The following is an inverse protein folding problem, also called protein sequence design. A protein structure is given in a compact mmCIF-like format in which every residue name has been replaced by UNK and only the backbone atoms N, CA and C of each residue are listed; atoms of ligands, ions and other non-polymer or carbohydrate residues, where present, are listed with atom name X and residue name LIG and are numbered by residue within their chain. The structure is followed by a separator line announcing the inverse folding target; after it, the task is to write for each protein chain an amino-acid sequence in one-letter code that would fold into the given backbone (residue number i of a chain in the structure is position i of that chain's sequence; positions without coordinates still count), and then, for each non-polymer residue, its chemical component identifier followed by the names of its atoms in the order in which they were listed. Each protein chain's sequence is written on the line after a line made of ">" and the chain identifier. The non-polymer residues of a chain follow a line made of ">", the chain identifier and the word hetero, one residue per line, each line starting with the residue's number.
data_IF_835822504938
#
_entry.id   IF_835822504938
#
_cell.length_a   1.000
_cell.length_b   1.000
_cell.length_c   1.000
_cell.angle_alpha   90.00
_cell.angle_beta   90.00
_cell.angle_gamma   90.00
#
_symmetry.space_group_name_H-M   'P 1'
#
loop_
_entity.id
_entity.type
_entity.pdbx_description
1 polymer ?
#
# COMPACT_ATOMS: atom_id res chain seq x y z
N UNK A 1 5.61 -4.18 43.04
CA UNK A 1 4.35 -2.54 43.22
C UNK A 1 4.41 -2.49 41.88
N UNK A 2 3.52 -3.56 40.92
CA UNK A 2 3.72 -3.32 39.16
C UNK A 2 2.61 -1.32 39.22
N UNK A 3 3.38 -0.23 38.67
CA UNK A 3 2.97 0.74 38.46
C UNK A 3 1.71 0.54 37.28
N UNK A 4 0.39 0.67 38.23
CA UNK A 4 -0.77 0.64 37.17
C UNK A 4 -1.23 2.18 36.72
N UNK A 5 -0.72 2.12 35.68
CA UNK A 5 -1.05 3.41 34.60
C UNK A 5 -2.61 3.32 34.47
N UNK A 6 -3.36 4.58 35.57
CA UNK A 6 -4.64 5.00 35.22
C UNK A 6 -4.58 5.49 33.87
N UNK A 7 -5.06 4.94 32.45
CA UNK A 7 -5.65 6.16 31.52
C UNK A 7 -7.06 6.32 31.87
N UNK A 8 -6.94 7.31 31.86
CA UNK A 8 -8.60 8.04 32.10
C UNK A 8 -9.19 8.01 31.03
N UNK A 9 -10.55 7.50 31.47
CA UNK A 9 -11.79 6.76 30.65
C UNK A 9 -12.22 7.94 29.28
N UNK A 10 -11.04 9.01 29.14
CA UNK A 10 -11.65 9.56 28.08
C UNK A 10 -10.54 9.08 26.78
N UNK A 11 -9.09 8.99 27.60
CA UNK A 11 -8.07 8.45 26.86
C UNK A 11 -8.11 7.03 26.03
N UNK A 12 -8.47 6.49 26.83
CA UNK A 12 -9.08 4.92 26.37
C UNK A 12 -10.01 4.40 25.28
N UNK A 13 -10.71 5.94 25.55
CA UNK A 13 -12.41 5.86 24.25
C UNK A 13 -11.71 6.16 23.30
N UNK A 14 -10.85 7.15 23.08
CA UNK A 14 -9.64 7.67 22.03
C UNK A 14 -9.13 6.88 21.51
N UNK A 15 -8.17 6.11 22.38
CA UNK A 15 -7.86 5.17 21.70
C UNK A 15 -8.49 3.53 21.30
N UNK A 16 -9.10 4.12 21.64
CA UNK A 16 -10.32 2.39 20.84
C UNK A 16 -11.26 3.18 20.03
N UNK A 17 -11.70 4.42 19.78
CA UNK A 17 -11.96 4.81 18.53
C UNK A 17 -10.91 5.06 17.02
N UNK A 18 -9.58 5.19 17.77
CA UNK A 18 -8.24 5.46 16.76
C UNK A 18 -8.44 4.51 16.35
N UNK A 19 -8.22 2.97 16.73
CA UNK A 19 -7.70 2.12 16.58
C UNK A 19 -9.17 1.38 15.77
N UNK A 20 -10.22 1.27 15.97
CA UNK A 20 -11.28 1.12 14.89
C UNK A 20 -11.28 1.57 14.06
N UNK A 21 -11.15 2.94 13.69
CA UNK A 21 -10.37 3.60 12.44
C UNK A 21 -9.87 3.04 11.33
N UNK A 22 -8.71 2.69 12.03
CA UNK A 22 -7.53 2.12 11.72
C UNK A 22 -7.69 1.24 10.65
N UNK A 23 -8.29 -0.03 11.64
CA UNK A 23 -8.91 -0.94 10.76
C UNK A 23 -10.24 -1.51 10.01
N UNK A 24 -11.23 -0.54 10.26
CA UNK A 24 -11.88 0.19 9.08
C UNK A 24 -11.15 0.53 7.92
N UNK A 25 -10.61 1.06 8.10
CA UNK A 25 -9.53 2.39 6.72
C UNK A 25 -9.00 0.80 5.76
N UNK A 26 -7.75 0.11 6.89
CA UNK A 26 -7.65 -1.08 6.17
C UNK A 26 -8.74 -1.89 5.62
N UNK A 27 -9.59 -2.38 6.00
CA UNK A 27 -10.38 -3.14 5.78
C UNK A 27 -11.21 -2.71 4.63
N UNK A 28 -11.47 -0.89 4.48
CA UNK A 28 -12.21 -0.42 3.71
C UNK A 28 -11.02 -0.62 2.13
N UNK A 29 -9.61 -0.03 1.94
CA UNK A 29 -8.75 -0.01 0.97
C UNK A 29 -8.19 -1.26 0.85
N UNK A 30 -8.27 -2.64 1.70
CA UNK A 30 -8.28 -3.91 0.77
C UNK A 30 -9.69 -4.70 0.04
N UNK A 31 -10.85 -4.30 0.64
CA UNK A 31 -12.32 -4.11 -0.12
C UNK A 31 -12.11 -3.54 -1.25
N UNK A 32 -11.50 -2.23 -1.69
CA UNK A 32 -11.70 -1.61 -2.77
C UNK A 32 -10.80 -1.95 -3.98
N UNK A 33 -9.61 -2.03 -3.27
CA UNK A 33 -8.64 -2.57 -3.88
C UNK A 33 -9.13 -3.92 -4.87
N UNK A 34 -9.70 -5.00 -3.97
CA UNK A 34 -10.09 -6.18 -4.52
C UNK A 34 -11.09 -6.08 -5.46
N UNK A 35 -11.88 -5.32 -5.59
CA UNK A 35 -13.13 -4.60 -6.63
C UNK A 35 -12.62 -4.03 -7.63
N UNK A 36 -11.11 -3.86 -7.82
CA UNK A 36 -11.03 -3.17 -8.79
C UNK A 36 -9.54 -3.34 -9.29
N UNK A 37 -8.82 -4.37 -8.83
CA UNK A 37 -7.54 -4.90 -9.05
C UNK A 37 -6.83 -4.64 -10.56
N UNK A 38 -7.56 -4.98 -11.74
CA UNK A 38 -7.11 -4.99 -13.11
C UNK A 38 -7.11 -3.17 -13.31
N UNK A 39 -8.27 -2.48 -13.40
CA UNK A 39 -7.74 -0.93 -13.16
C UNK A 39 -7.12 -0.05 -12.06
N UNK A 40 -6.64 -1.05 -11.22
CA UNK A 40 -5.73 0.34 -9.92
C UNK A 40 -4.47 -0.47 -10.25
N UNK A 41 -4.19 -1.74 -11.12
CA UNK A 41 -2.85 -2.41 -11.51
C UNK A 41 -2.57 -1.57 -12.84
N UNK A 42 -3.72 -1.44 -13.81
CA UNK A 42 -2.83 -0.55 -14.72
C UNK A 42 -2.38 0.82 -14.75
N UNK A 43 -3.21 1.72 -13.69
CA UNK A 43 -3.03 3.40 -13.44
C UNK A 43 -1.88 2.96 -12.66
N UNK A 44 -1.28 2.29 -11.66
CA UNK A 44 -0.16 2.44 -11.25
C UNK A 44 1.06 2.01 -11.65
N UNK A 45 1.10 0.57 -12.77
CA UNK A 45 1.73 0.66 -13.51
C UNK A 45 2.61 2.12 -14.30
N UNK A 46 1.05 2.59 -15.37
CA UNK A 46 1.18 3.60 -16.23
C UNK A 46 2.07 5.05 -15.04
N UNK A 47 1.51 4.91 -14.19
CA UNK A 47 1.88 5.77 -13.27
C UNK A 47 3.43 6.12 -12.83
N UNK A 48 3.99 4.88 -12.47
CA UNK A 48 5.15 4.47 -12.24
C UNK A 48 6.00 4.75 -13.27
N UNK A 49 5.94 4.36 -14.53
CA UNK A 49 6.18 4.63 -15.76
C UNK A 49 6.76 5.74 -16.17
N UNK A 50 5.06 6.65 -16.35
CA UNK A 50 5.49 7.78 -16.87
C UNK A 50 6.18 8.62 -16.16
N UNK A 51 5.92 8.85 -14.51
CA UNK A 51 6.99 9.12 -13.77
C UNK A 51 8.38 9.12 -13.52
N UNK A 52 8.73 7.98 -14.79
CA UNK A 52 10.27 7.59 -14.53
C UNK A 52 10.51 7.26 -13.38
N UNK A 53 9.86 6.39 -12.31
CA UNK A 53 10.10 5.33 -11.51
C UNK A 53 10.47 4.09 -11.97
N UNK A 54 9.93 3.92 -12.78
CA UNK A 54 10.45 2.34 -13.10
C UNK A 54 10.66 2.47 -14.22
N UNK A 55 11.59 1.84 -15.37
CA UNK A 55 11.89 1.82 -16.45
C UNK A 55 11.88 0.41 -16.63
N UNK A 56 11.37 0.32 -17.83
CA UNK A 56 10.97 -1.35 -18.52
C UNK A 56 11.36 -1.69 -19.73
N UNK A 57 11.27 -2.62 -20.18
CA UNK A 57 10.87 -3.05 -21.57
C UNK A 57 9.53 -3.25 -22.09
N UNK A 58 8.83 -3.57 -20.89
CA UNK A 58 7.25 -4.23 -21.46
C UNK A 58 6.52 -3.58 -20.61
N UNK A 59 5.55 -2.82 -20.61
CA UNK A 59 4.29 -2.36 -19.43
C UNK A 59 3.78 -3.52 -19.35
N UNK A 60 3.19 -4.17 -19.51
CA UNK A 60 2.52 -5.63 -19.72
C UNK A 60 2.76 -6.37 -18.77
N UNK A 61 4.10 -6.42 -18.63
CA UNK A 61 4.68 -7.25 -17.91
C UNK A 61 4.78 -6.61 -16.29
N UNK A 62 5.20 -5.38 -16.30
CA UNK A 62 5.15 -4.41 -14.80
C UNK A 62 3.55 -4.99 -14.41
N UNK A 63 2.39 -4.10 -15.07
CA UNK A 63 0.92 -4.66 -14.95
C UNK A 63 0.77 -5.99 -14.05
N UNK A 64 1.08 -7.14 -14.95
CA UNK A 64 0.74 -8.45 -14.17
C UNK A 64 1.50 -8.34 -13.14
N UNK A 65 2.75 -7.75 -12.61
CA UNK A 65 3.18 -8.46 -11.55
C UNK A 65 2.57 -7.48 -10.41
N UNK A 66 2.38 -6.54 -10.73
CA UNK A 66 1.20 -5.38 -9.68
C UNK A 66 -0.25 -6.31 -9.43
N UNK A 67 -0.52 -7.21 -10.77
CA UNK A 67 -1.81 -7.70 -10.30
C UNK A 67 -1.29 -8.54 -9.30
N UNK A 68 -0.88 -9.23 -10.30
CA UNK A 68 -0.42 -11.11 -9.02
C UNK A 68 0.06 -10.53 -7.36
N UNK A 69 0.51 -9.09 -7.32
CA UNK A 69 0.75 -8.49 -5.74
C UNK A 69 -0.13 -8.16 -5.57
N UNK A 70 -1.44 -7.46 -5.66
CA UNK A 70 -2.58 -7.21 -5.14
C UNK A 70 -3.50 -7.97 -5.12
N UNK A 71 -3.25 -9.08 -6.26
CA UNK A 71 -3.82 -10.74 -5.02
C UNK A 71 -3.82 -11.61 -4.45
N UNK A 72 -2.24 -11.00 -4.19
CA UNK A 72 -1.41 -11.60 -3.01
C UNK A 72 -1.92 -10.98 -1.67
N UNK A 73 -2.19 -9.50 -2.03
CA UNK A 73 -2.37 -8.79 -0.83
C UNK A 73 -3.65 -8.73 -0.04
N UNK A 74 -4.60 -9.56 -1.11
CA UNK A 74 -5.97 -9.52 -0.75
C UNK A 74 -6.51 -10.65 -0.05
N UNK A 75 -5.54 -11.87 -0.74
CA UNK A 75 -5.54 -13.03 0.38
C UNK A 75 -4.59 -13.68 1.53
N UNK A 76 -4.18 -12.37 1.71
CA UNK A 76 -3.29 -12.47 2.90
C UNK A 76 -3.35 -12.12 4.20
N UNK A 77 -2.99 -12.90 5.11
CA UNK A 77 -3.12 -12.57 6.84
C UNK A 77 -2.59 -11.31 7.08
N UNK A 78 -2.95 -10.44 7.82
CA UNK A 78 -2.46 -9.28 8.54
C UNK A 78 -0.93 -9.71 9.15
N UNK A 79 -0.71 -10.57 9.53
CA UNK A 79 0.34 -10.72 9.90
C UNK A 79 1.76 -11.07 8.75
N UNK A 80 0.97 -11.41 7.77
CA UNK A 80 1.92 -11.45 6.39
C UNK A 80 2.59 -10.68 6.24
N UNK A 81 1.44 -9.44 5.64
CA UNK A 81 1.06 -8.03 5.48
C UNK A 81 2.18 -7.18 6.37
N UNK A 82 1.90 -7.35 7.44
CA UNK A 82 2.93 -6.69 8.48
C UNK A 82 4.04 -7.09 8.77
N UNK A 83 4.49 -8.03 8.17
CA UNK A 83 6.18 -8.83 8.01
C UNK A 83 6.68 -8.22 6.89
N UNK A 84 5.65 -8.24 5.62
CA UNK A 84 6.44 -7.55 4.26
C UNK A 84 6.84 -5.92 4.01
N UNK A 85 5.75 -5.39 5.16
CA UNK A 85 5.77 -3.76 5.07
C UNK A 85 7.00 -3.63 6.62
N UNK A 86 7.41 -4.29 7.20
CA UNK A 86 8.28 -4.01 8.52
C UNK A 86 9.27 -2.93 8.32
N UNK A 87 10.06 -3.24 7.44
CA UNK A 87 11.29 -2.58 7.02
C UNK A 87 10.95 -1.01 6.76
N UNK A 88 10.06 -0.85 5.94
CA UNK A 88 9.46 0.35 5.64
C UNK A 88 8.17 0.88 6.17
N UNK A 89 8.00 0.86 7.75
CA UNK A 89 7.14 1.45 8.23
C UNK A 89 7.71 2.70 9.15
N UNK A 90 8.91 3.29 8.89
CA UNK A 90 8.86 4.62 9.36
C UNK A 90 9.28 5.35 8.20
N UNK A 91 9.16 4.88 6.60
CA UNK A 91 8.71 5.97 5.73
C UNK A 91 8.05 7.04 5.76
N UNK A 92 6.91 6.51 5.98
CA UNK A 92 5.96 8.14 6.53
C UNK A 92 5.29 8.12 7.32
N UNK A 93 4.50 8.97 8.28
CA UNK A 93 4.41 8.81 9.56
C UNK A 93 3.28 8.17 10.40
N UNK A 94 2.27 8.57 8.71
CA UNK A 94 1.08 7.71 8.89
C UNK A 94 0.63 6.71 7.88
N UNK A 95 0.85 5.67 7.15
CA UNK A 95 0.89 5.17 6.04
C UNK A 95 -0.12 4.36 5.19
N UNK A 96 -0.50 3.90 4.57
CA UNK A 96 -1.41 3.34 4.20
C UNK A 96 -0.91 2.04 3.84
N UNK A 97 -1.43 0.79 4.17
CA UNK A 97 -1.20 -0.25 4.25
C UNK A 97 -0.90 -1.25 2.77
N UNK A 98 -1.97 -0.36 2.11
CA UNK A 98 -1.72 -1.50 1.00
C UNK A 98 -0.49 -0.80 0.11
N UNK A 99 -0.57 0.82 0.38
CA UNK A 99 0.47 1.67 -0.37
C UNK A 99 2.08 1.62 -0.16
N UNK A 100 2.15 0.90 1.28
CA UNK A 100 3.02 0.44 1.72
C UNK A 100 3.45 -1.08 1.44
N UNK A 101 2.53 -2.06 0.98
CA UNK A 101 2.62 -2.81 0.68
C UNK A 101 3.28 -2.99 -0.71
N UNK A 102 3.05 -2.36 -1.40
CA UNK A 102 2.72 -2.27 -2.69
C UNK A 102 4.47 -1.44 -2.99
N UNK A 103 4.60 -0.27 -2.39
CA UNK A 103 5.82 0.01 -2.45
C UNK A 103 7.42 -1.10 -1.85
N UNK A 104 6.81 -2.00 -0.88
CA UNK A 104 8.19 -3.00 -0.22
C UNK A 104 8.12 -3.95 -1.94
N UNK A 105 6.58 -4.15 -2.36
CA UNK A 105 6.84 -4.97 -3.69
C UNK A 105 7.79 -4.57 -4.79
N UNK A 106 7.34 -3.06 -5.36
CA UNK A 106 8.24 -2.54 -6.34
C UNK A 106 9.95 -2.35 -5.89
N UNK A 107 10.65 -2.25 -4.96
CA UNK A 107 11.48 -1.89 -4.55
C UNK A 107 12.44 -3.48 -4.44
N UNK A 108 11.54 -4.59 -3.46
CA UNK A 108 12.23 -5.55 -2.95
C UNK A 108 11.75 -6.81 -4.39
N UNK A 109 10.68 -6.75 -4.69
CA UNK A 109 10.75 -7.38 -6.08
C UNK A 109 10.31 -7.42 -7.27
N UNK A 110 10.15 -6.00 -7.50
CA UNK A 110 10.00 -6.12 -8.76
C UNK A 110 10.99 -5.49 -9.59
N UNK A 111 12.23 -4.63 -8.95
CA UNK A 111 13.41 -4.38 -9.31
C UNK A 111 14.12 -5.81 -9.72
N UNK A 112 13.87 -7.04 -9.26
CA UNK A 112 14.30 -8.43 -9.54
C UNK A 112 13.86 -8.92 -10.99
N UNK A 113 12.75 -8.37 -11.81
CA UNK A 113 12.20 -8.63 -12.81
C UNK A 113 12.84 -8.50 -14.13
N UNK A 114 12.85 -9.68 -14.77
CA UNK A 114 13.53 -9.18 -16.09
C UNK A 114 13.24 -8.45 -16.89
N UNK A 115 12.27 -8.08 -17.01
CA UNK A 115 11.71 -7.19 -17.50
C UNK A 115 11.88 -5.52 -17.37
N UNK A 116 12.23 -5.54 -16.14
CA UNK A 116 12.47 -3.98 -15.51
C UNK A 116 14.34 -3.89 -15.66
N UNK A 117 14.38 -2.68 -15.82
CA UNK A 117 15.74 -2.00 -16.30
C UNK A 117 16.07 -1.50 -15.13
N UNK A 118 15.54 -1.27 -14.48
CA UNK A 118 15.77 -0.14 -12.88
C UNK A 118 14.32 0.76 -12.70
N UNK A 119 15.05 0.57 -11.01
CA UNK A 119 13.98 1.41 -10.47
C UNK A 119 14.19 2.81 -9.82
N UNK A 120 14.35 3.87 -9.80
CA UNK A 120 14.19 4.82 -9.61
C UNK A 120 13.78 5.84 -8.58
N UNK A 121 14.38 7.15 -8.19
CA UNK A 121 13.91 7.61 -6.90
C UNK A 121 14.19 7.28 -5.76
N UNK A 122 13.29 7.81 -4.50
CA UNK A 122 13.74 7.73 -3.17
C UNK A 122 12.25 6.76 -2.76
N UNK A 123 12.52 6.03 -2.00
CA UNK A 123 11.46 4.86 -1.68
C UNK A 123 10.02 5.96 -1.42
N UNK A 124 10.02 7.29 -0.72
CA UNK A 124 8.86 8.22 -0.58
C UNK A 124 8.56 8.35 -1.53
N UNK A 125 8.99 8.99 -3.40
CA UNK A 125 8.79 9.07 -4.31
C UNK A 125 7.75 7.46 -5.04
N UNK A 126 8.18 6.66 -4.44
CA UNK A 126 7.60 5.44 -5.18
C UNK A 126 6.08 5.28 -4.20
N UNK A 127 6.36 5.38 -3.06
CA UNK A 127 5.04 5.45 -2.09
C UNK A 127 3.93 6.59 -2.36
N UNK A 128 4.35 7.95 -2.29
CA UNK A 128 3.47 8.86 -2.82
C UNK A 128 3.13 8.64 -4.31
N UNK A 129 3.60 7.95 -5.23
CA UNK A 129 3.31 7.63 -6.45
C UNK A 129 1.78 6.72 -6.33
N UNK A 130 2.01 5.67 -5.49
CA UNK A 130 1.42 4.96 -5.72
C UNK A 130 0.51 5.19 -4.40
N UNK A 131 0.02 6.19 -3.42
CA UNK A 131 -0.48 6.31 -2.51
C UNK A 131 -1.72 7.74 -3.45
N UNK A 132 -1.37 8.29 -4.41
CA UNK A 132 -2.50 9.53 -5.00
C UNK A 132 -3.32 8.42 -5.33
N UNK A 133 -2.79 7.25 -6.93
CA UNK A 133 -3.22 6.83 -7.57
C UNK A 133 -4.55 6.19 -6.61
N UNK A 134 -4.40 5.28 -5.72
CA UNK A 134 -5.04 4.84 -4.25
C UNK A 134 -5.96 5.63 -3.70
N UNK A 135 -6.05 6.65 -3.67
CA UNK A 135 -6.91 7.80 -3.17
C UNK A 135 -7.54 7.86 -3.79
N UNK A 136 -7.21 7.88 -5.22
CA UNK A 136 -8.21 8.51 -6.48
C UNK A 136 -9.13 7.39 -6.70
N UNK A 137 -8.45 6.31 -6.36
CA UNK A 137 -9.26 4.83 -6.46
C UNK A 137 -10.99 4.96 -5.48
N UNK A 138 -9.75 5.51 -3.85
CA UNK A 138 -11.00 4.98 -3.06
C UNK A 138 -12.09 6.62 -2.78
N UNK A 139 -11.86 7.81 -3.60
CA UNK A 139 -12.60 8.89 -3.91
C UNK A 139 -14.00 8.84 -4.75
N UNK A 140 -12.95 8.07 -6.23
CA UNK A 140 -13.91 7.29 -7.02
C UNK A 140 -15.30 6.53 -6.79
N UNK A 141 -14.85 5.37 -5.52
CA UNK A 141 -15.63 4.63 -4.99
C UNK A 141 -16.92 5.37 -4.24
N UNK A 142 -16.78 6.30 -3.51
CA UNK A 142 -17.32 7.11 -2.48
C UNK A 142 -18.59 7.82 -3.45
N UNK A 143 -18.46 8.29 -4.74
CA UNK A 143 -20.07 8.47 -5.26
C UNK A 143 -20.81 7.33 -5.93
N UNK A 144 -21.66 6.64 -4.91
CA UNK A 144 -22.99 6.15 -4.77
C UNK A 144 -23.76 5.81 -3.59
#
# INVERSE_FOLDING_TARGET
>A
MAKMFYTGNRESKLLSKIESSKERERIKTISTIRDNIDSFSNKVSMKLIETGLVETVSKSSVENQIVRCLDKLCRAEDFDIDYVIAPFRSLVSNPNIASLYLTAFVIETLINHKDVIDIYGSDDDIYFCIQKELTALLEGCSGY
#
